data_IF_357648948152
#
_entry.id   IF_357648948152
#
_cell.length_a   1.000
_cell.length_b   1.000
_cell.length_c   1.000
_cell.angle_alpha   90.00
_cell.angle_beta   90.00
_cell.angle_gamma   90.00
#
_symmetry.space_group_name_H-M   'P 1'
#
loop_
_entity.id
_entity.type
_entity.pdbx_description
1 polymer ?
#
# COMPACT_ATOMS: atom_id res chain seq x y z
N UNK A 1 -25.77 -7.66 29.77
CA UNK A 1 -26.07 -7.94 28.58
C UNK A 1 -23.92 -7.42 27.78
N UNK A 2 -23.01 -8.28 27.59
CA UNK A 2 -21.68 -7.62 26.97
C UNK A 2 -22.02 -7.77 25.40
N UNK A 3 -22.02 -6.25 25.19
CA UNK A 3 -21.96 -6.29 23.82
C UNK A 3 -20.48 -6.87 23.47
N UNK A 4 -20.01 -7.85 22.55
CA UNK A 4 -19.34 -8.30 22.09
C UNK A 4 -18.14 -7.59 20.75
N UNK A 5 -18.12 -6.62 21.05
CA UNK A 5 -17.20 -5.50 19.78
C UNK A 5 -16.45 -6.23 19.32
N UNK A 6 -16.76 -6.48 17.89
CA UNK A 6 -15.71 -6.99 17.00
C UNK A 6 -14.64 -5.72 16.98
N UNK A 7 -13.45 -5.96 17.00
CA UNK A 7 -12.52 -4.50 16.70
C UNK A 7 -11.92 -5.05 15.18
N UNK A 8 -11.64 -3.45 14.76
CA UNK A 8 -10.86 -4.17 13.41
C UNK A 8 -9.79 -2.74 13.32
N UNK A 9 -8.36 -3.62 12.99
CA UNK A 9 -7.80 -2.97 13.21
C UNK A 9 -6.76 -2.67 11.85
N UNK A 10 -7.10 -1.33 11.58
CA UNK A 10 -6.85 -0.90 10.29
C UNK A 10 -4.90 -0.31 10.02
N UNK A 11 -3.96 -0.77 9.15
CA UNK A 11 -2.90 -0.55 8.59
C UNK A 11 -2.91 0.36 7.50
N UNK A 12 -2.75 1.87 7.76
CA UNK A 12 -2.44 2.58 6.50
C UNK A 12 -1.31 2.79 6.50
N UNK A 13 -0.80 2.73 4.72
CA UNK A 13 0.01 2.77 4.19
C UNK A 13 0.25 3.76 3.44
N UNK A 14 1.03 4.76 3.48
CA UNK A 14 1.67 5.56 2.06
C UNK A 14 1.90 4.95 1.03
N UNK A 15 2.11 5.12 -0.67
CA UNK A 15 2.50 4.78 -1.54
C UNK A 15 4.06 4.90 -1.26
N UNK A 16 5.04 4.02 -2.52
CA UNK A 16 6.39 4.24 -1.84
C UNK A 16 6.78 5.42 -2.70
N UNK A 17 8.13 5.96 -3.08
CA UNK A 17 8.85 6.68 -3.13
C UNK A 17 8.15 6.53 -5.18
N UNK A 18 8.51 8.12 -5.45
CA UNK A 18 7.68 7.99 -7.11
C UNK A 18 9.17 9.10 -7.70
N UNK A 19 9.24 9.29 -8.69
CA UNK A 19 10.28 10.07 -9.87
C UNK A 19 9.65 11.54 -9.33
N UNK A 20 8.12 12.02 -9.31
CA UNK A 20 7.99 13.22 -9.04
C UNK A 20 8.35 13.71 -7.49
N UNK A 21 8.17 12.47 -5.98
CA UNK A 21 8.79 12.93 -5.34
C UNK A 21 10.56 12.96 -4.76
N UNK A 22 11.20 12.61 -5.59
CA UNK A 22 12.40 12.84 -5.57
C UNK A 22 12.91 14.10 -6.51
N UNK A 23 11.85 14.69 -7.69
CA UNK A 23 11.69 15.96 -8.45
C UNK A 23 11.34 16.96 -7.18
N UNK A 24 10.83 16.64 -6.52
CA UNK A 24 9.94 18.09 -5.06
C UNK A 24 8.66 18.50 -6.18
N UNK A 25 8.28 17.53 -7.05
CA UNK A 25 7.40 17.99 -7.54
C UNK A 25 5.41 17.86 -7.43
N UNK A 26 4.68 18.51 -6.78
CA UNK A 26 2.88 17.96 -6.63
C UNK A 26 2.72 17.19 -7.77
N UNK A 27 1.96 16.36 -7.64
CA UNK A 27 1.40 15.40 -7.78
C UNK A 27 0.25 15.17 -8.40
N UNK A 28 -0.38 15.78 -7.15
CA UNK A 28 -2.20 15.48 -7.85
C UNK A 28 -2.75 13.96 -8.05
N UNK A 29 -3.61 14.22 -9.08
CA UNK A 29 -3.94 12.72 -10.11
C UNK A 29 -3.02 12.41 -10.70
N UNK A 30 -1.86 13.28 -11.21
CA UNK A 30 -0.73 12.00 -11.73
C UNK A 30 -0.80 11.57 -11.77
N UNK A 31 0.07 10.67 -12.19
CA UNK A 31 1.14 9.53 -11.79
C UNK A 31 2.57 9.58 -11.82
N UNK A 32 3.39 9.23 -11.57
CA UNK A 32 4.60 8.53 -11.58
C UNK A 32 4.91 7.86 -11.19
N UNK A 33 6.33 6.75 -12.14
CA UNK A 33 6.84 5.39 -11.90
C UNK A 33 7.56 5.90 -10.24
N UNK A 34 7.33 4.25 -9.83
CA UNK A 34 8.05 4.22 -8.51
C UNK A 34 9.87 4.12 -9.03
N UNK A 35 10.23 4.82 -8.11
CA UNK A 35 12.02 4.76 -8.06
C UNK A 35 12.29 3.19 -7.49
N UNK A 36 14.26 3.44 -7.80
CA UNK A 36 14.42 2.02 -7.56
C UNK A 36 14.34 1.83 -5.86
N UNK A 37 14.19 3.20 -5.18
CA UNK A 37 14.43 3.35 -3.84
C UNK A 37 12.84 3.10 -2.99
N UNK A 38 11.85 3.46 -4.02
CA UNK A 38 10.83 2.95 -3.85
C UNK A 38 9.96 1.79 -3.41
N UNK A 39 10.94 0.85 -4.71
CA UNK A 39 10.86 -0.55 -4.57
C UNK A 39 11.68 -0.95 -3.18
N UNK A 40 12.88 -0.29 -3.27
CA UNK A 40 13.32 -0.93 -1.70
C UNK A 40 12.65 -1.19 -1.17
N UNK A 41 11.59 0.45 -0.55
CA UNK A 41 10.79 0.60 0.87
C UNK A 41 9.79 -0.49 0.46
N UNK A 42 8.98 -0.69 -0.36
CA UNK A 42 7.88 -1.88 -0.53
C UNK A 42 8.64 -3.36 0.20
N UNK A 43 10.22 -3.83 -0.31
CA UNK A 43 10.50 -4.99 -0.24
C UNK A 43 10.59 -4.88 1.56
N UNK A 44 11.09 -3.59 2.18
CA UNK A 44 11.05 -4.08 3.39
C UNK A 44 10.19 -3.71 4.61
N UNK A 45 9.32 -2.58 4.30
CA UNK A 45 7.71 -2.97 4.69
C UNK A 45 7.14 -4.01 4.29
N UNK A 46 7.39 -4.99 3.04
CA UNK A 46 6.58 -6.13 3.42
C UNK A 46 7.12 -7.12 4.21
N UNK A 47 8.88 -7.13 4.81
CA UNK A 47 9.63 -8.09 5.33
C UNK A 47 8.64 -7.65 7.17
N UNK A 48 8.56 -6.49 7.41
CA UNK A 48 8.34 -5.63 8.89
C UNK A 48 6.55 -6.47 8.84
N UNK A 49 5.92 -6.15 7.77
CA UNK A 49 4.39 -6.91 7.89
C UNK A 49 4.57 -8.35 7.76
N UNK A 50 5.34 -9.22 7.44
CA UNK A 50 5.13 -10.42 7.30
C UNK A 50 4.47 -11.30 8.43
N UNK A 51 4.33 -10.94 9.45
CA UNK A 51 3.76 -11.79 10.46
C UNK A 51 2.40 -11.23 10.65
N UNK A 52 1.86 -9.79 10.16
CA UNK A 52 0.58 -10.00 10.60
C UNK A 52 -0.71 -10.50 9.41
N UNK A 53 -1.38 -10.52 10.25
CA UNK A 53 -2.59 -11.37 9.09
C UNK A 53 -3.63 -10.15 8.56
N UNK A 54 -4.08 -10.02 7.64
CA UNK A 54 -4.58 -9.47 6.75
C UNK A 54 -5.72 -9.57 6.44
N UNK A 55 -7.24 -9.44 6.63
CA UNK A 55 -8.41 -10.28 5.94
C UNK A 55 -8.50 -9.12 4.69
N UNK A 56 -7.93 -8.03 4.30
CA UNK A 56 -8.28 -7.50 3.45
C UNK A 56 -6.85 -6.58 2.66
N UNK A 57 -6.78 -5.89 1.48
CA UNK A 57 -6.15 -5.20 0.80
C UNK A 57 -6.95 -4.44 0.39
N UNK A 58 -6.76 -2.63 0.32
CA UNK A 58 -7.53 -1.90 -0.50
C UNK A 58 -6.78 -0.56 -0.56
N UNK A 59 -6.70 -0.22 -1.73
CA UNK A 59 -5.90 1.16 -2.55
C UNK A 59 -6.35 2.39 -3.37
N UNK A 60 -6.34 3.25 -3.28
CA UNK A 60 -6.57 4.44 -4.25
C UNK A 60 -6.67 3.87 -5.94
N UNK A 61 -7.03 4.09 -6.88
CA UNK A 61 -7.04 3.77 -8.44
C UNK A 61 -5.82 4.49 -9.08
N UNK A 62 -5.12 5.28 -8.14
CA UNK A 62 -3.88 6.07 -8.43
C UNK A 62 -2.24 4.96 -8.52
N UNK A 63 -1.83 4.38 -10.08
CA UNK A 63 -1.16 3.57 -10.17
C UNK A 63 -0.12 3.61 -8.73
N UNK A 64 0.29 4.61 -8.54
CA UNK A 64 1.43 4.46 -7.11
C UNK A 64 1.26 3.74 -5.97
N UNK A 65 0.01 4.47 -5.43
CA UNK A 65 -0.69 3.54 -4.36
C UNK A 65 -0.82 2.40 -4.97
N UNK A 66 -1.60 1.76 -5.72
CA UNK A 66 -2.09 0.48 -6.88
C UNK A 66 -0.98 -0.29 -6.30
N UNK A 67 0.10 -0.04 -7.04
CA UNK A 67 1.61 -1.25 -7.54
C UNK A 67 2.14 -1.02 -5.86
N UNK A 68 2.09 0.19 -5.11
CA UNK A 68 2.59 -0.37 -3.46
C UNK A 68 1.97 -1.42 -2.81
N UNK A 69 0.49 -1.58 -3.10
CA UNK A 69 -0.50 -2.27 -2.10
C UNK A 69 -0.13 -3.79 -3.44
N UNK A 70 -0.45 -3.44 -4.38
CA UNK A 70 -0.44 -4.97 -5.23
C UNK A 70 1.03 -5.69 -4.63
N UNK A 71 2.62 -5.12 -4.53
CA UNK A 71 3.36 -5.66 -4.38
C UNK A 71 3.61 -6.22 -3.13
N UNK A 72 3.15 -5.72 -2.15
CA UNK A 72 2.35 -6.33 -0.59
C UNK A 72 1.72 -7.63 -0.51
N UNK A 73 0.66 -7.56 -1.47
CA UNK A 73 -0.50 -8.42 -1.35
C UNK A 73 -0.23 -9.47 -1.93
N UNK A 74 0.97 -9.37 -3.14
CA UNK A 74 1.05 -10.74 -4.16
C UNK A 74 1.96 -12.56 -3.51
N UNK A 75 2.74 -11.83 -2.57
CA UNK A 75 3.22 -12.70 -1.62
C UNK A 75 1.90 -13.73 -0.79
N UNK A 76 0.88 -13.33 -0.24
CA UNK A 76 -0.48 -13.31 0.61
C UNK A 76 -1.22 -14.23 -0.12
N UNK A 77 -0.91 -13.85 -1.78
CA UNK A 77 -2.12 -14.28 -2.61
C UNK A 77 -3.70 -13.88 -2.63
N UNK A 78 -3.83 -12.70 -2.41
CA UNK A 78 -4.76 -11.74 -2.09
C UNK A 78 -4.83 -10.50 -3.15
N UNK A 79 -5.55 -10.30 -3.53
CA UNK A 79 -6.20 -9.56 -4.32
C UNK A 79 -5.97 -8.10 -3.83
N UNK A 80 -5.88 -7.13 -4.26
CA UNK A 80 -6.09 -5.35 -3.95
C UNK A 80 -7.12 -4.82 -4.25
N UNK A 81 -8.32 -4.50 -3.12
CA UNK A 81 -9.48 -3.79 -3.37
C UNK A 81 -8.81 -2.57 -4.04
N UNK A 82 -9.16 -1.83 -5.17
CA UNK A 82 -9.78 -0.78 -5.84
C UNK A 82 -11.04 -0.12 -5.93
N UNK A 83 -11.15 1.69 -5.45
CA UNK A 83 -12.01 2.40 -5.90
C UNK A 83 -11.87 3.02 -7.12
N UNK A 84 -12.75 3.05 -8.25
CA UNK A 84 -12.92 4.06 -9.32
C UNK A 84 -13.31 5.17 -9.21
#
# INVERSE_FOLDING_TARGET
MTKNQKLTTLYIVRHAQTQANVRELLQGQSDSPLTKEGRIQIKNLKKELRNIHFDAFFSSDLLRARRTAEIIALERKMAVITTK
#
